data_IF_198103640855
#
_entry.id   IF_198103640855
#
_cell.length_a   1.000
_cell.length_b   1.000
_cell.length_c   1.000
_cell.angle_alpha   90.00
_cell.angle_beta   90.00
_cell.angle_gamma   90.00
#
_symmetry.space_group_name_H-M   'P 1'
#
loop_
_entity.id
_entity.type
_entity.pdbx_description
1 polymer ?
#
# COMPACT_ATOMS: atom_id res chain seq x y z
N UNK A 1 -54.94 -20.11 -27.35
CA UNK A 1 -54.97 -21.69 -27.74
C UNK A 1 -54.10 -21.80 -28.71
N UNK A 2 -53.30 -23.05 -28.17
CA UNK A 2 -51.91 -23.92 -28.83
C UNK A 2 -50.92 -23.67 -27.49
N UNK A 3 -49.80 -25.07 -27.11
CA UNK A 3 -49.32 -25.06 -26.31
C UNK A 3 -47.68 -25.69 -26.85
N UNK A 4 -47.09 -25.98 -26.27
CA UNK A 4 -45.90 -27.12 -25.98
C UNK A 4 -44.64 -26.72 -25.52
N UNK A 5 -43.92 -26.71 -24.72
CA UNK A 5 -43.24 -27.89 -23.58
C UNK A 5 -41.93 -28.49 -24.67
N UNK A 6 -40.76 -28.05 -23.54
CA UNK A 6 -39.54 -29.08 -23.77
C UNK A 6 -38.48 -28.20 -24.07
N UNK A 7 -37.72 -27.53 -22.68
CA UNK A 7 -37.57 -29.11 -21.54
C UNK A 7 -36.24 -29.60 -21.81
N UNK A 8 -34.93 -29.12 -21.85
CA UNK A 8 -34.04 -29.63 -21.56
C UNK A 8 -32.66 -28.94 -20.40
N UNK A 9 -33.01 -30.06 -19.23
CA UNK A 9 -32.04 -29.50 -18.25
C UNK A 9 -30.65 -30.45 -18.23
N UNK A 10 -29.52 -29.73 -18.94
CA UNK A 10 -28.36 -30.85 -18.60
C UNK A 10 -27.54 -30.37 -17.46
N UNK A 11 -28.04 -31.17 -16.73
CA UNK A 11 -26.80 -31.46 -15.32
C UNK A 11 -25.71 -32.11 -15.32
N UNK A 12 -24.35 -31.95 -15.79
CA UNK A 12 -23.15 -32.52 -15.53
C UNK A 12 -22.79 -32.48 -13.94
N UNK A 13 -22.98 -33.70 -13.89
CA UNK A 13 -22.39 -34.09 -12.83
C UNK A 13 -20.94 -34.62 -12.66
N UNK A 14 -19.93 -33.61 -12.75
CA UNK A 14 -18.20 -34.52 -12.65
C UNK A 14 -17.80 -34.63 -11.32
N UNK A 15 -18.04 -35.94 -10.68
CA UNK A 15 -17.70 -36.54 -9.71
C UNK A 15 -16.17 -36.76 -9.74
N UNK A 16 -15.16 -36.13 -9.18
CA UNK A 16 -13.99 -36.70 -9.55
C UNK A 16 -13.52 -36.46 -8.44
N UNK A 17 -13.33 -37.90 -7.64
CA UNK A 17 -12.68 -38.40 -6.35
C UNK A 17 -10.73 -37.86 -6.58
N UNK A 18 -10.41 -36.85 -5.62
CA UNK A 18 -8.78 -36.71 -4.99
C UNK A 18 -8.09 -38.05 -4.77
N UNK A 19 -7.42 -38.13 -5.91
CA UNK A 19 -6.30 -39.45 -6.03
C UNK A 19 -5.73 -38.87 -4.02
N UNK A 20 -5.09 -39.63 -3.42
CA UNK A 20 -4.56 -39.18 -2.14
C UNK A 20 -2.84 -39.33 -2.41
N UNK A 21 -2.06 -38.68 -3.21
CA UNK A 21 -0.75 -38.53 -3.71
C UNK A 21 -0.17 -38.60 -1.99
N UNK A 22 0.36 -39.54 -1.64
CA UNK A 22 1.56 -39.41 -0.24
C UNK A 22 2.83 -38.64 -0.82
N UNK A 23 2.95 -37.91 -0.27
CA UNK A 23 4.40 -37.12 -0.62
C UNK A 23 4.81 -37.28 1.10
N UNK A 24 5.64 -38.35 0.67
CA UNK A 24 6.82 -38.39 1.73
C UNK A 24 7.89 -37.06 1.54
N UNK A 25 7.45 -36.61 2.88
CA UNK A 25 8.37 -35.57 3.48
C UNK A 25 9.27 -35.46 3.43
N UNK A 26 10.89 -34.72 2.86
CA UNK A 26 12.14 -35.01 2.89
C UNK A 26 12.75 -34.59 3.90
N UNK A 27 13.59 -35.50 4.58
CA UNK A 27 14.13 -34.80 5.74
C UNK A 27 15.01 -33.94 6.35
N UNK A 28 14.44 -33.00 7.06
CA UNK A 28 15.21 -31.63 6.52
C UNK A 28 16.56 -31.79 7.16
N UNK A 29 17.88 -31.08 6.50
CA UNK A 29 19.49 -31.36 6.36
C UNK A 29 19.27 -30.40 8.08
N UNK A 30 20.25 -31.06 9.22
CA UNK A 30 20.76 -30.86 10.30
C UNK A 30 20.89 -29.55 10.49
N UNK A 31 20.47 -28.79 11.02
CA UNK A 31 20.66 -27.39 11.79
C UNK A 31 22.44 -26.99 12.17
N UNK A 32 23.02 -26.12 11.03
CA UNK A 32 24.08 -25.60 11.65
C UNK A 32 24.42 -24.88 12.83
N UNK A 33 24.72 -25.39 13.50
CA UNK A 33 25.80 -24.72 15.05
C UNK A 33 25.49 -23.50 15.05
N UNK A 34 24.59 -22.57 15.31
CA UNK A 34 25.14 -21.34 15.78
C UNK A 34 26.21 -20.88 16.37
N UNK A 35 27.14 -20.07 16.01
CA UNK A 35 28.08 -19.68 17.20
C UNK A 35 27.66 -18.82 17.47
N UNK A 36 27.97 -18.13 18.35
CA UNK A 36 27.19 -16.77 19.24
C UNK A 36 28.22 -16.22 18.96
N UNK A 37 27.69 -14.88 18.87
CA UNK A 37 28.53 -13.41 19.11
C UNK A 37 29.32 -13.18 20.35
N UNK A 38 30.04 -12.48 20.43
CA UNK A 38 30.50 -12.00 21.69
C UNK A 38 30.25 -11.08 22.19
N UNK A 39 30.35 -10.98 23.62
CA UNK A 39 29.85 -10.56 24.85
C UNK A 39 30.11 -9.01 24.78
N UNK A 40 29.36 -8.40 25.04
CA UNK A 40 28.72 -6.84 25.55
C UNK A 40 29.94 -5.88 25.59
N UNK A 41 29.68 -4.83 25.36
CA UNK A 41 31.10 -3.63 25.75
C UNK A 41 30.01 -2.33 26.43
N UNK A 42 30.14 -2.27 27.73
CA UNK A 42 29.32 -1.63 28.59
C UNK A 42 29.17 0.32 28.12
N UNK A 43 27.85 0.50 28.21
CA UNK A 43 27.73 2.10 27.93
C UNK A 43 28.63 3.20 28.59
N UNK A 44 28.59 4.15 28.36
CA UNK A 44 29.06 5.26 28.80
C UNK A 44 28.53 5.90 29.78
N UNK A 45 28.40 6.70 31.30
CA UNK A 45 28.06 7.02 31.74
C UNK A 45 27.08 8.82 31.49
N UNK A 46 26.34 8.91 31.78
CA UNK A 46 25.36 10.39 31.85
C UNK A 46 26.42 11.26 32.83
N UNK A 47 26.43 12.64 32.20
CA UNK A 47 26.77 13.42 32.50
C UNK A 47 25.98 14.68 32.15
N UNK A 48 25.97 14.93 34.29
CA UNK A 48 24.94 16.09 34.48
C UNK A 48 25.50 17.44 33.96
N UNK A 49 24.97 18.17 33.00
CA UNK A 49 24.60 19.90 32.93
C UNK A 49 23.75 20.55 33.43
N UNK A 50 23.97 21.01 34.96
CA UNK A 50 23.33 21.53 35.33
C UNK A 50 23.15 23.20 34.91
N UNK A 51 22.17 24.22 35.15
CA UNK A 51 22.18 26.00 34.71
C UNK A 51 21.50 26.28 33.31
N UNK A 52 20.51 27.25 33.73
CA UNK A 52 20.57 28.37 34.63
C UNK A 52 19.23 29.18 34.50
N UNK A 53 18.47 29.63 35.97
CA UNK A 53 17.42 30.27 36.27
C UNK A 53 17.40 31.68 35.68
N UNK A 54 16.95 31.81 34.54
CA UNK A 54 16.79 33.13 34.02
C UNK A 54 15.35 33.62 34.08
N UNK A 55 15.05 34.40 34.91
CA UNK A 55 13.61 34.89 34.90
C UNK A 55 14.36 36.09 34.16
N UNK A 56 13.07 36.53 33.13
CA UNK A 56 12.57 37.90 32.52
C UNK A 56 11.57 38.10 32.61
N UNK A 57 10.72 39.20 33.53
CA UNK A 57 9.11 39.29 33.47
C UNK A 57 9.42 40.70 32.65
N UNK A 58 8.50 40.58 31.13
CA UNK A 58 8.42 41.66 30.45
C UNK A 58 7.16 41.49 30.04
N UNK A 59 6.10 42.17 30.87
CA UNK A 59 4.74 42.19 30.46
C UNK A 59 4.86 43.03 29.08
N UNK A 60 3.92 42.48 27.61
CA UNK A 60 3.75 43.33 26.39
C UNK A 60 2.34 42.83 26.93
N UNK A 61 1.65 44.29 26.98
CA UNK A 61 0.63 43.84 26.16
C UNK A 61 -0.16 43.82 25.31
N UNK A 62 -0.37 42.60 25.28
CA UNK A 62 -0.70 42.03 23.27
C UNK A 62 -2.17 42.52 22.79
N UNK A 63 -2.28 43.06 22.24
CA UNK A 63 -2.89 43.44 21.58
C UNK A 63 -4.25 42.14 20.63
N UNK A 64 -5.42 42.08 20.93
CA UNK A 64 -5.96 40.74 20.39
C UNK A 64 -6.15 40.31 19.06
N UNK A 65 -5.07 39.80 18.73
CA UNK A 65 -4.95 39.04 17.36
C UNK A 65 -5.93 38.93 16.70
N UNK A 66 -7.05 39.52 15.54
CA UNK A 66 -7.99 39.23 15.29
C UNK A 66 -7.57 37.28 14.87
N UNK A 67 -8.17 36.74 15.02
CA UNK A 67 -8.10 34.94 14.94
C UNK A 67 -8.55 34.97 13.33
N UNK A 68 -7.57 34.59 12.86
CA UNK A 68 -7.52 34.20 11.41
C UNK A 68 -8.85 33.40 11.13
N UNK A 69 -9.94 33.52 10.07
CA UNK A 69 -10.92 32.75 10.59
C UNK A 69 -9.87 31.35 9.78
N UNK A 70 -10.18 30.41 10.57
CA UNK A 70 -9.47 28.95 10.13
C UNK A 70 -10.69 28.48 9.10
N UNK A 71 -9.84 28.74 8.09
CA UNK A 71 -10.23 28.05 7.01
C UNK A 71 -10.50 26.47 7.06
N UNK A 72 -11.37 25.94 7.39
CA UNK A 72 -11.61 24.27 7.94
C UNK A 72 -11.14 23.73 6.53
N UNK A 73 -9.52 23.37 6.83
CA UNK A 73 -8.98 22.53 5.31
C UNK A 73 -9.94 21.65 5.31
N UNK A 74 -10.73 21.53 4.21
CA UNK A 74 -11.94 20.52 3.30
C UNK A 74 -10.65 19.42 3.13
N UNK A 75 -10.98 17.94 4.24
CA UNK A 75 -10.95 17.10 3.86
C UNK A 75 -11.15 15.99 2.84
N UNK A 76 -10.31 16.13 1.74
CA UNK A 76 -10.66 15.86 0.44
C UNK A 76 -10.74 14.35 0.68
N UNK A 77 -11.06 13.26 1.14
CA UNK A 77 -11.12 11.99 1.52
C UNK A 77 -12.83 11.89 0.90
N UNK A 78 -12.48 10.39 0.51
CA UNK A 78 -13.09 9.48 0.02
C UNK A 78 -12.53 7.98 -0.78
N UNK A 79 -13.68 7.35 -1.24
CA UNK A 79 -13.61 6.47 -2.62
C UNK A 79 -13.78 6.94 -3.62
N UNK A 80 -12.37 6.46 -4.38
CA UNK A 80 -12.66 6.90 -6.02
C UNK A 80 -12.96 5.79 -6.81
N UNK A 81 -13.85 5.54 -7.91
CA UNK A 81 -13.61 4.43 -8.63
C UNK A 81 -12.75 5.04 -9.92
N UNK A 82 -11.40 4.28 -10.31
CA UNK A 82 -10.46 4.23 -10.98
C UNK A 82 -10.09 3.53 -12.16
N UNK A 83 -9.65 4.29 -13.89
CA UNK A 83 -9.37 3.83 -14.19
C UNK A 83 -8.19 4.14 -14.50
N UNK A 84 -6.98 2.67 -14.85
CA UNK A 84 -5.52 2.58 -14.54
C UNK A 84 -5.34 2.43 -15.97
N UNK A 85 -4.28 3.01 -16.60
CA UNK A 85 -3.58 2.33 -18.16
C UNK A 85 -2.35 3.25 -18.58
N UNK A 86 -1.36 2.41 -18.56
CA UNK A 86 -0.24 2.39 -18.40
C UNK A 86 0.51 1.29 -18.90
N UNK A 87 1.84 0.73 -18.52
CA UNK A 87 3.14 -0.54 -18.90
C UNK A 87 3.50 -1.14 -17.23
N UNK A 88 3.24 -2.38 -17.50
CA UNK A 88 3.82 -2.37 -16.24
C UNK A 88 5.28 -3.79 -16.50
N UNK A 89 6.39 -3.56 -16.02
CA UNK A 89 7.81 -3.90 -16.87
C UNK A 89 7.70 -3.73 -18.49
N UNK A 90 7.32 -4.33 -19.16
CA UNK A 90 7.45 -4.06 -20.57
C UNK A 90 5.68 -4.63 -21.65
N UNK A 91 4.57 -4.75 -20.69
CA UNK A 91 3.31 -5.10 -21.34
C UNK A 91 2.25 -3.91 -20.88
N UNK A 92 1.67 -3.26 -21.79
CA UNK A 92 0.86 -2.21 -21.75
C UNK A 92 -0.33 -3.18 -21.52
N UNK A 93 -0.92 -1.85 -20.35
CA UNK A 93 -2.53 -2.85 -19.13
C UNK A 93 -3.63 -1.18 -19.08
N UNK A 94 -5.02 -2.07 -19.44
CA UNK A 94 -5.94 -1.06 -18.66
C UNK A 94 -6.38 -1.70 -17.59
N UNK A 95 -6.57 -1.33 -16.56
CA UNK A 95 -7.66 -1.73 -15.78
C UNK A 95 -8.67 -0.51 -14.82
N UNK A 96 -9.60 -1.34 -14.43
CA UNK A 96 -10.38 -0.52 -13.61
C UNK A 96 -9.81 -0.92 -11.41
N UNK A 97 -10.38 0.21 -10.89
CA UNK A 97 -10.14 -0.13 -9.74
C UNK A 97 -9.93 1.31 -8.68
N UNK A 98 -9.63 0.80 -7.18
CA UNK A 98 -10.45 1.78 -6.16
C UNK A 98 -9.11 2.70 -5.77
N UNK A 99 -9.21 4.15 -5.59
CA UNK A 99 -8.52 4.62 -4.59
C UNK A 99 -9.29 4.90 -3.79
N UNK A 100 -9.19 4.38 -2.22
CA UNK A 100 -9.52 5.26 -1.04
C UNK A 100 -8.32 6.39 -0.46
N UNK A 101 -8.84 7.77 -0.16
CA UNK A 101 -8.15 8.29 0.58
C UNK A 101 -9.01 8.47 1.64
N UNK A 102 -8.79 8.66 3.28
CA UNK A 102 -8.91 8.28 4.55
C UNK A 102 -7.85 8.90 5.42
N UNK A 103 -8.77 9.28 6.66
CA UNK A 103 -7.67 9.75 7.99
C UNK A 103 -6.93 8.26 8.39
N UNK A 104 -6.24 8.91 8.97
CA UNK A 104 -4.58 7.69 9.21
C UNK A 104 -5.00 6.70 9.92
N UNK A 105 -4.61 5.47 9.62
CA UNK A 105 -5.33 4.22 10.22
C UNK A 105 -4.52 3.95 11.27
N UNK A 106 -3.23 4.18 11.46
CA UNK A 106 -2.07 4.01 12.48
C UNK A 106 -1.69 5.18 13.32
N UNK A 107 -1.94 5.42 14.69
CA UNK A 107 -1.93 6.46 15.92
C UNK A 107 -0.41 6.04 15.97
N UNK A 108 0.90 5.23 15.89
CA UNK A 108 1.64 4.91 16.23
C UNK A 108 2.01 4.62 14.77
N UNK A 109 3.10 6.06 14.50
CA UNK A 109 3.96 5.52 13.21
C UNK A 109 4.97 4.63 13.17
N UNK A 110 5.52 3.88 12.14
CA UNK A 110 6.86 3.09 11.98
C UNK A 110 8.10 4.26 12.45
N UNK A 111 9.63 3.82 11.75
CA UNK A 111 10.48 4.89 11.66
C UNK A 111 10.46 6.00 10.73
N UNK A 112 9.42 5.91 10.04
CA UNK A 112 8.87 6.90 8.80
C UNK A 112 7.52 8.24 9.39
N UNK A 113 7.66 7.78 10.69
CA UNK A 113 6.57 8.56 11.45
C UNK A 113 5.10 8.69 11.11
N UNK A 114 3.99 9.05 11.74
CA UNK A 114 2.60 8.77 11.37
C UNK A 114 2.43 9.43 9.88
N UNK A 115 1.72 8.59 9.12
CA UNK A 115 1.20 9.78 8.00
C UNK A 115 -0.13 10.24 8.29
N UNK A 116 0.10 11.45 7.82
CA UNK A 116 -1.22 12.35 7.54
C UNK A 116 -2.63 12.20 7.41
N UNK A 117 -2.56 11.16 6.34
CA UNK A 117 -3.67 10.74 5.44
C UNK A 117 -3.20 9.29 5.67
N UNK A 118 -4.00 8.37 5.39
CA UNK A 118 -3.68 7.06 4.52
C UNK A 118 -4.41 7.28 2.80
N UNK A 119 -3.77 6.64 2.23
CA UNK A 119 -4.17 6.55 0.88
C UNK A 119 -4.11 5.16 0.28
N UNK A 120 -4.90 4.15 -0.44
CA UNK A 120 -5.53 3.15 -0.83
C UNK A 120 -5.38 2.73 -2.19
N UNK A 121 -4.42 2.17 -2.70
CA UNK A 121 -4.94 1.85 -4.57
C UNK A 121 -4.96 0.54 -4.85
N UNK A 122 -6.04 -0.30 -5.47
CA UNK A 122 -6.44 -1.53 -4.98
C UNK A 122 -7.13 -1.46 -7.07
N UNK A 123 -6.10 -3.00 -7.54
CA UNK A 123 -6.82 -2.92 -8.67
C UNK A 123 -6.22 -4.41 -8.83
N UNK A 124 -7.73 -5.85 -9.34
CA UNK A 124 -7.19 -7.25 -9.03
C UNK A 124 -6.85 -7.29 -7.90
N UNK A 125 -5.91 -8.66 -7.61
CA UNK A 125 -5.25 -9.25 -6.50
C UNK A 125 -3.69 -10.35 -7.22
N UNK A 126 -3.09 -9.51 -7.28
CA UNK A 126 -1.70 -9.73 -7.63
C UNK A 126 -0.99 -10.82 -7.43
N UNK A 127 -1.75 -11.03 -6.02
CA UNK A 127 -0.96 -12.75 -5.24
C UNK A 127 -1.52 -13.58 -5.35
N UNK A 128 -2.95 -13.32 -5.57
CA UNK A 128 -4.06 -14.68 -5.78
C UNK A 128 -4.55 -14.72 -7.01
N UNK A 129 -4.62 -13.95 -8.27
CA UNK A 129 -5.02 -14.07 -9.37
C UNK A 129 -4.50 -13.66 -10.24
N UNK A 130 -2.78 -13.72 -10.67
CA UNK A 130 -1.86 -12.62 -10.89
C UNK A 130 -2.54 -12.13 -12.47
N UNK A 131 -2.67 -10.98 -12.62
CA UNK A 131 -2.89 -10.79 -14.07
C UNK A 131 -1.71 -9.23 -14.26
N UNK A 132 -1.78 -8.96 -15.73
CA UNK A 132 -0.70 -7.46 -15.80
C UNK A 132 -1.16 -6.41 -15.46
N UNK A 133 -0.48 -5.48 -14.67
CA UNK A 133 -1.34 -4.38 -14.49
C UNK A 133 -1.72 -4.29 -12.54
N UNK A 134 -2.00 -5.40 -12.78
CA UNK A 134 -2.73 -5.81 -10.93
C UNK A 134 -1.96 -5.72 -9.81
N UNK A 135 -2.25 -4.63 -9.08
CA UNK A 135 -1.39 -3.68 -7.83
C UNK A 135 -2.27 -3.29 -7.11
N UNK A 136 -1.97 -4.02 -5.86
CA UNK A 136 -2.16 -3.50 -4.27
C UNK A 136 -0.90 -2.55 -3.76
N UNK A 137 -1.13 -0.93 -3.86
CA UNK A 137 -0.79 0.16 -3.51
C UNK A 137 -1.14 0.80 -2.32
N UNK A 138 -0.52 1.14 -0.98
CA UNK A 138 -0.80 1.13 -0.17
C UNK A 138 -0.02 2.52 0.92
N UNK A 139 -0.62 3.12 1.58
CA UNK A 139 0.19 3.87 2.65
C UNK A 139 0.63 3.43 3.77
N UNK A 140 -0.56 2.50 4.47
CA UNK A 140 -0.89 1.55 5.55
C UNK A 140 -1.36 0.35 5.04
N UNK A 141 -0.67 -0.73 5.88
CA UNK A 141 -1.52 -2.00 5.86
C UNK A 141 -2.81 -2.23 5.56
N UNK A 142 -3.10 -2.06 6.75
CA UNK A 142 -5.11 -1.66 7.24
C UNK A 142 -5.85 -1.58 5.31
N UNK A 143 -5.00 -0.56 5.02
CA UNK A 143 -6.16 -0.61 3.64
C UNK A 143 -5.97 -1.64 2.94
N UNK A 144 -5.04 -3.11 2.91
CA UNK A 144 -5.55 -3.69 2.01
C UNK A 144 -6.34 -5.29 2.84
N UNK A 145 -7.22 -5.14 2.08
CA UNK A 145 -8.32 -6.64 2.60
C UNK A 145 -7.59 -7.93 2.71
N UNK A 146 -7.65 -8.04 4.01
CA UNK A 146 -6.83 -9.61 4.43
C UNK A 146 -5.49 -9.39 4.91
N UNK A 147 -4.89 -8.12 5.12
CA UNK A 147 -3.38 -8.17 5.04
C UNK A 147 -3.39 -6.98 6.84
N UNK A 148 -4.80 -6.38 7.37
CA UNK A 148 -4.86 -4.90 7.86
C UNK A 148 -4.43 -5.77 9.22
N UNK A 149 -3.88 -6.72 9.67
CA UNK A 149 -3.72 -7.72 11.03
C UNK A 149 -2.64 -6.65 12.11
N UNK A 150 -1.83 -5.61 11.10
CA UNK A 150 -0.56 -4.71 11.91
C UNK A 150 -0.67 -3.45 11.62
N UNK A 151 -1.73 -2.95 10.66
CA UNK A 151 -1.73 -1.32 10.69
C UNK A 151 -0.37 -0.93 10.28
N UNK A 152 0.48 -1.45 9.97
CA UNK A 152 1.90 -0.84 9.28
C UNK A 152 1.76 0.14 8.42
N UNK A 153 2.39 1.17 8.81
CA UNK A 153 3.05 2.14 7.36
C UNK A 153 4.17 1.39 6.64
N UNK A 154 3.34 1.55 5.40
CA UNK A 154 4.05 0.86 4.09
C UNK A 154 4.91 2.19 3.78
N UNK A 155 4.58 3.05 3.28
CA UNK A 155 4.89 4.38 2.96
C UNK A 155 5.00 5.37 3.22
N UNK A 156 5.53 6.60 2.70
CA UNK A 156 5.27 8.08 2.91
C UNK A 156 4.66 8.74 2.14
N UNK A 157 3.86 9.98 3.37
CA UNK A 157 2.77 10.03 2.44
C UNK A 157 2.80 11.52 2.76
N UNK A 158 2.93 12.92 1.76
CA UNK A 158 2.90 14.31 1.66
C UNK A 158 1.52 14.75 1.08
N UNK A 159 1.18 15.51 1.48
CA UNK A 159 0.11 16.09 0.93
C UNK A 159 0.24 18.36 0.97
N UNK A 160 -0.34 18.50 -0.27
CA UNK A 160 -0.12 19.83 -0.76
C UNK A 160 -1.14 20.10 -1.48
N UNK A 161 -2.27 20.58 -0.71
CA UNK A 161 -3.40 21.27 -0.91
C UNK A 161 -4.21 19.73 -0.99
N UNK A 162 -4.55 19.61 -2.61
CA UNK A 162 -5.36 18.53 -2.90
C UNK A 162 -4.51 17.52 -3.73
N UNK A 163 -3.10 17.94 -3.62
CA UNK A 163 -2.73 16.70 -4.07
C UNK A 163 -1.81 15.75 -3.24
N UNK A 164 -1.39 14.45 -3.17
CA UNK A 164 -1.00 13.81 -2.67
C UNK A 164 -0.21 13.02 -3.24
N UNK A 165 1.21 12.87 -2.37
CA UNK A 165 2.59 12.48 -3.15
C UNK A 165 2.42 11.05 -1.84
N UNK A 166 2.76 9.72 -2.19
CA UNK A 166 2.96 8.58 -1.93
C UNK A 166 3.87 7.17 -2.23
N UNK A 167 4.78 7.10 -1.11
CA UNK A 167 6.21 6.62 -1.72
C UNK A 167 6.31 5.91 -1.13
N UNK A 168 6.55 4.72 -1.42
CA UNK A 168 6.82 3.33 -0.64
C UNK A 168 8.18 3.02 0.13
N UNK A 169 8.27 2.83 1.06
CA UNK A 169 9.24 2.06 2.17
C UNK A 169 9.54 1.20 1.90
N UNK A 170 11.20 0.75 1.03
CA UNK A 170 11.72 0.06 0.89
C UNK A 170 12.26 -0.98 2.21
N UNK A 171 12.50 -0.47 3.38
CA UNK A 171 12.53 -1.45 4.36
C UNK A 171 11.74 -2.28 4.61
N UNK A 172 10.27 -1.88 4.47
CA UNK A 172 8.89 -2.70 4.60
C UNK A 172 8.54 -3.57 3.11
N UNK A 173 9.19 -3.33 2.41
CA UNK A 173 9.24 -4.11 0.43
C UNK A 173 9.01 -5.87 0.93
N UNK A 174 9.65 -6.38 1.97
CA UNK A 174 9.87 -7.39 2.21
C UNK A 174 8.36 -8.26 2.83
N UNK A 175 7.54 -7.53 3.58
CA UNK A 175 6.29 -7.88 4.14
C UNK A 175 5.16 -8.06 2.35
N UNK A 176 5.54 -7.90 1.43
CA UNK A 176 4.99 -7.92 0.00
C UNK A 176 3.32 -7.25 0.02
N UNK A 177 3.35 -6.72 1.17
CA UNK A 177 1.70 -5.95 1.65
C UNK A 177 1.75 -5.18 0.10
N UNK A 178 2.49 -3.76 -0.27
CA UNK A 178 2.39 -3.41 -1.37
C UNK A 178 3.29 -4.53 -2.08
N UNK A 179 2.33 -4.79 -3.60
CA UNK A 179 2.88 -5.64 -4.81
C UNK A 179 2.06 -5.22 -5.70
N UNK A 180 2.82 -5.61 -6.99
CA UNK A 180 2.53 -6.50 -8.11
C UNK A 180 2.55 -6.64 -9.31
N UNK A 181 2.13 -6.77 -10.03
CA UNK A 181 2.16 -8.25 -11.42
C UNK A 181 2.59 -7.20 -12.54
N UNK A 182 3.49 -8.11 -13.44
CA UNK A 182 3.87 -7.43 -14.78
C UNK A 182 3.35 -8.52 -15.73
N UNK A 183 2.83 -9.79 -15.65
CA UNK A 183 2.64 -10.95 -16.49
C UNK A 183 1.62 -11.63 -15.89
N UNK A 184 0.78 -11.97 -16.79
CA UNK A 184 -0.62 -13.09 -16.50
C UNK A 184 -0.34 -14.06 -17.05
N UNK A 185 0.99 -14.50 -16.75
CA UNK A 185 1.07 -16.34 -16.82
C UNK A 185 0.96 -17.15 -15.42
N UNK A 186 0.16 -17.36 -14.87
CA UNK A 186 0.44 -18.29 -13.71
C UNK A 186 1.65 -18.81 -13.04
N UNK A 187 1.79 -19.28 -14.42
CA UNK A 187 3.17 -20.67 -13.70
C UNK A 187 4.52 -19.40 -13.56
N UNK A 188 4.64 -18.61 -14.30
CA UNK A 188 5.85 -17.70 -14.69
C UNK A 188 5.54 -15.88 -13.47
N UNK A 189 4.40 -15.94 -13.19
CA UNK A 189 3.90 -14.42 -12.59
C UNK A 189 4.60 -13.94 -11.91
N UNK A 190 5.07 -13.41 -11.55
CA UNK A 190 6.56 -12.77 -10.91
C UNK A 190 5.73 -11.34 -10.14
N UNK A 191 5.61 -11.94 -8.61
CA UNK A 191 4.82 -10.97 -7.73
C UNK A 191 6.00 -9.58 -7.23
N UNK A 192 5.94 -8.42 -7.53
CA UNK A 192 6.97 -7.19 -7.44
C UNK A 192 6.58 -6.75 -6.05
N UNK A 193 7.32 -6.45 -5.31
CA UNK A 193 7.54 -5.07 -4.00
C UNK A 193 7.49 -4.26 -4.52
N UNK A 194 7.22 -2.86 -4.14
CA UNK A 194 7.69 -1.74 -4.67
C UNK A 194 8.85 -1.50 -3.86
N UNK A 195 10.00 -0.64 -4.07
CA UNK A 195 10.91 -0.25 -3.20
C UNK A 195 11.47 0.75 -3.49
N UNK A 196 11.34 1.86 -4.85
CA UNK A 196 11.26 3.06 -5.08
C UNK A 196 9.97 3.90 -6.40
N UNK A 197 10.30 4.90 -6.20
CA UNK A 197 9.58 5.75 -7.14
C UNK A 197 8.23 6.53 -6.43
N UNK A 198 6.89 6.71 -7.02
CA UNK A 198 6.12 7.57 -6.04
C UNK A 198 4.80 7.53 -7.00
N UNK A 199 3.71 7.41 -6.19
CA UNK A 199 2.35 7.67 -6.71
C UNK A 199 1.62 8.81 -6.81
N UNK A 200 1.15 10.26 -7.25
CA UNK A 200 0.89 11.55 -6.96
C UNK A 200 -0.68 11.29 -7.31
N UNK A 201 -1.54 11.43 -7.06
CA UNK A 201 -3.01 11.57 -6.85
C UNK A 201 -3.14 13.46 -6.99
N UNK A 202 -4.33 14.00 -7.10
CA UNK A 202 -4.73 14.80 -7.25
C UNK A 202 -6.34 15.44 -7.29
N UNK A 203 -7.20 15.46 -6.56
CA UNK A 203 -8.33 15.39 -6.45
C UNK A 203 -9.07 17.04 -7.07
N UNK A 204 -10.37 17.04 -7.77
CA UNK A 204 -10.97 18.75 -7.66
C UNK A 204 -11.70 18.90 -7.25
N UNK A 205 -12.48 20.16 -7.20
CA UNK A 205 -13.81 20.34 -6.46
C UNK A 205 -14.53 19.66 -7.08
N UNK A 206 -14.76 19.00 -8.24
CA UNK A 206 -16.07 18.56 -8.47
C UNK A 206 -15.87 17.05 -8.48
N UNK A 207 -14.61 16.27 -7.43
CA UNK A 207 -14.75 14.90 -6.79
C UNK A 207 -14.21 14.30 -8.15
N UNK A 208 -13.49 14.75 -8.64
CA UNK A 208 -13.27 14.01 -9.82
C UNK A 208 -11.28 13.87 -9.42
N UNK A 209 -10.88 12.33 -9.58
CA UNK A 209 -9.78 11.73 -9.18
C UNK A 209 -8.57 11.66 -10.52
N UNK A 210 -7.37 12.72 -10.09
CA UNK A 210 -6.31 12.43 -11.33
C UNK A 210 -5.04 12.01 -11.34
N UNK A 211 -4.38 11.69 -11.76
CA UNK A 211 -2.71 11.39 -11.05
C UNK A 211 -1.92 10.00 -12.37
N UNK A 212 -0.76 10.04 -11.43
CA UNK A 212 -0.20 8.89 -12.32
C UNK A 212 0.97 8.44 -11.17
N UNK A 213 1.35 6.91 -11.37
CA UNK A 213 2.55 6.06 -10.49
C UNK A 213 3.66 5.59 -11.67
N UNK A 214 4.36 5.74 -10.99
CA UNK A 214 5.83 5.83 -11.30
C UNK A 214 6.73 4.91 -10.02
N UNK A 215 6.81 3.03 -9.96
CA UNK A 215 7.36 3.12 -9.52
C UNK A 215 8.05 2.02 -9.70
N UNK A 216 9.39 1.40 -8.88
CA UNK A 216 10.20 0.08 -9.57
C UNK A 216 9.75 -0.76 -8.24
N UNK A 217 10.24 -2.14 -8.96
CA UNK A 217 9.37 -3.17 -8.17
C UNK A 217 10.63 -4.33 -7.90
N UNK A 218 10.71 -5.05 -6.81
CA UNK A 218 11.41 -5.57 -6.70
C UNK A 218 10.88 -7.07 -6.54
N UNK A 219 11.74 -8.32 -6.82
CA UNK A 219 11.54 -9.61 -7.15
C UNK A 219 12.81 -10.67 -6.62
N UNK A 220 12.32 -12.12 -6.22
CA UNK A 220 13.71 -13.03 -6.24
C UNK A 220 14.10 -13.06 -7.56
N UNK A 221 13.45 -12.67 -8.65
CA UNK A 221 13.70 -12.86 -10.48
C UNK A 221 14.48 -11.56 -10.82
N UNK A 222 14.41 -10.33 -10.40
CA UNK A 222 15.13 -9.23 -10.33
C UNK A 222 14.44 -7.96 -9.82
N UNK A 223 14.12 -6.99 -11.02
CA UNK A 223 13.79 -5.50 -10.96
C UNK A 223 12.51 -5.33 -12.13
N UNK A 224 11.48 -4.56 -11.68
CA UNK A 224 9.95 -4.16 -12.61
C UNK A 224 9.99 -2.83 -12.60
N UNK A 225 9.51 -1.93 -13.45
CA UNK A 225 8.96 -0.59 -13.22
C UNK A 225 7.44 -1.07 -13.45
N UNK A 226 6.63 -0.22 -13.04
CA UNK A 226 5.08 0.00 -13.10
C UNK A 226 4.92 1.79 -12.58
N UNK A 227 4.47 1.65 -14.60
CA UNK A 227 4.35 3.40 -14.78
C UNK A 227 2.59 3.53 -15.50
N UNK A 228 1.82 4.39 -14.92
CA UNK A 228 0.42 4.55 -15.11
C UNK A 228 -0.02 5.59 -14.81
N UNK A 229 -1.01 5.78 -15.65
CA UNK A 229 -1.80 6.82 -15.54
C UNK A 229 -3.10 6.43 -14.57
N UNK A 230 -3.54 7.95 -13.83
CA UNK A 230 -4.74 7.31 -13.24
C UNK A 230 -6.27 8.40 -13.09
N UNK A 231 -7.07 8.00 -13.54
CA UNK A 231 -8.18 8.87 -13.73
C UNK A 231 -9.59 8.12 -13.01
N UNK A 232 -10.38 9.03 -12.53
CA UNK A 232 -11.70 7.88 -12.10
C UNK A 232 -12.58 9.25 -11.19
N UNK A 233 -13.40 8.90 -10.78
CA UNK A 233 -14.50 9.73 -9.90
C UNK A 233 -14.90 9.20 -8.47
N UNK A 234 -15.51 9.99 -8.11
CA UNK A 234 -16.17 9.78 -6.66
C UNK A 234 -16.96 8.89 -6.61
N UNK A 235 -17.31 7.30 -5.74
CA UNK A 235 -18.09 6.14 -5.75
C UNK A 235 -19.25 6.69 -5.43
#
# INVERSE_FOLDING_TARGET
>A
MGPVLGGVLLLCSCSSEPESASFSNPIPPAAAESTAPPAESDPPEPIEEETDDGESLIDEESTPAEDPEETEDEFFGGTYTVTISGVAGWTEFTREGTVTIQETIAEVGTNNGVNPIDVCLVSGMPAGLPEVGAIWFASNSGCIPGAGAAQLDMAYVEVDGSTVTVQPDERIAATLSNNFTVNDDYITSSIFAPVSGQMTITTDADGDLSGSIAITGYSGMGTATYQAEISGQRA
#
